data_IF_464787599648
#
_entry.id   IF_464787599648
#
_cell.length_a   1.000
_cell.length_b   1.000
_cell.length_c   1.000
_cell.angle_alpha   90.00
_cell.angle_beta   90.00
_cell.angle_gamma   90.00
#
_symmetry.space_group_name_H-M   'P 1'
#
loop_
_entity.id
_entity.type
_entity.pdbx_description
1 polymer ?
#
# COMPACT_ATOMS: atom_id res chain seq x y z
N UNK A 1 -20.49 -3.64 4.14
CA UNK A 1 -19.69 -5.08 4.58
C UNK A 1 -19.04 -5.65 3.70
N UNK A 2 -17.72 -5.67 4.55
CA UNK A 2 -16.29 -6.15 3.06
C UNK A 2 -15.81 -7.59 3.11
N UNK A 3 -16.54 -8.30 3.92
CA UNK A 3 -16.40 -9.18 3.29
C UNK A 3 -17.90 -10.45 3.32
N UNK A 4 -18.02 -10.36 1.46
CA UNK A 4 -18.75 -11.22 0.59
C UNK A 4 -19.13 -12.39 1.21
N UNK A 5 -17.65 -13.32 0.88
CA UNK A 5 -17.84 -15.05 1.31
C UNK A 5 -17.12 -15.01 2.60
N UNK A 6 -17.04 -16.36 2.92
CA UNK A 6 -16.23 -16.89 4.06
C UNK A 6 -16.28 -17.99 4.01
N UNK A 7 -14.96 -18.67 3.35
CA UNK A 7 -14.54 -19.98 3.47
C UNK A 7 -13.60 -20.73 4.88
N UNK A 8 -14.14 -21.99 5.20
CA UNK A 8 -13.06 -22.69 6.32
C UNK A 8 -13.40 -23.61 6.26
N UNK A 9 -12.03 -24.21 6.85
CA UNK A 9 -12.23 -25.79 7.18
C UNK A 9 -12.77 -26.00 8.80
N UNK A 10 -13.17 -27.23 9.30
CA UNK A 10 -13.66 -27.40 10.16
C UNK A 10 -12.28 -26.68 11.41
N UNK A 11 -10.83 -27.47 11.02
CA UNK A 11 -9.64 -27.32 12.21
C UNK A 11 -9.45 -26.08 12.22
N UNK A 12 -9.93 -25.08 10.97
CA UNK A 12 -9.78 -23.44 11.35
C UNK A 12 -10.82 -22.62 12.21
N UNK A 13 -11.89 -23.52 12.22
CA UNK A 13 -13.22 -22.79 12.88
C UNK A 13 -12.60 -23.04 14.55
N UNK A 14 -11.96 -24.56 14.85
CA UNK A 14 -11.35 -24.97 16.12
C UNK A 14 -10.68 -24.19 16.53
N UNK A 15 -9.56 -23.73 15.31
CA UNK A 15 -8.07 -22.71 15.44
C UNK A 15 -8.26 -21.55 16.12
N UNK A 16 -9.18 -21.42 15.53
CA UNK A 16 -9.59 -19.24 15.42
C UNK A 16 -10.90 -19.29 16.06
N UNK A 17 -11.32 -19.29 16.96
CA UNK A 17 -12.83 -18.98 17.48
C UNK A 17 -13.66 -17.54 17.61
N UNK A 18 -12.06 -16.82 18.24
CA UNK A 18 -12.59 -15.62 18.02
C UNK A 18 -12.76 -14.66 17.06
N UNK A 19 -11.80 -15.22 15.74
CA UNK A 19 -12.35 -15.08 14.25
C UNK A 19 -13.81 -15.13 14.10
N UNK A 20 -14.18 -16.60 14.70
CA UNK A 20 -15.33 -17.00 14.15
C UNK A 20 -16.68 -16.15 15.04
N UNK A 21 -16.61 -15.62 16.19
CA UNK A 21 -17.44 -15.03 17.16
C UNK A 21 -17.34 -14.14 16.52
N UNK A 22 -15.78 -13.05 15.85
CA UNK A 22 -16.59 -12.07 15.16
C UNK A 22 -17.10 -11.97 14.04
N UNK A 23 -17.09 -13.38 12.93
CA UNK A 23 -17.94 -13.10 11.95
C UNK A 23 -19.74 -13.35 11.88
N UNK A 24 -20.03 -14.13 13.02
CA UNK A 24 -21.20 -14.34 13.32
C UNK A 24 -21.93 -13.25 13.89
N UNK A 25 -21.20 -12.29 14.82
CA UNK A 25 -21.36 -11.26 15.34
C UNK A 25 -21.77 -10.15 14.23
N UNK A 26 -20.81 -10.24 13.06
CA UNK A 26 -21.14 -9.64 11.40
C UNK A 26 -22.23 -10.04 10.74
N UNK A 27 -22.80 -10.63 11.29
CA UNK A 27 -23.61 -11.81 10.15
C UNK A 27 -23.00 -12.06 8.75
N UNK A 28 -21.68 -12.64 9.12
CA UNK A 28 -21.01 -13.27 8.18
C UNK A 28 -20.82 -14.73 7.74
N UNK A 29 -21.88 -15.54 6.73
CA UNK A 29 -22.32 -16.65 6.74
C UNK A 29 -20.64 -17.51 6.68
N UNK A 30 -20.23 -18.77 7.07
CA UNK A 30 -19.26 -19.15 7.11
C UNK A 30 -19.39 -20.29 6.15
N UNK A 31 -19.14 -20.86 5.78
CA UNK A 31 -19.14 -21.72 4.13
C UNK A 31 -18.67 -22.87 4.88
N UNK A 32 -18.62 -23.89 5.52
CA UNK A 32 -17.47 -25.19 5.38
C UNK A 32 -17.33 -25.64 4.63
N UNK A 33 -16.13 -26.05 4.63
CA UNK A 33 -14.87 -26.72 2.96
C UNK A 33 -13.92 -27.97 3.60
N UNK A 34 -14.13 -28.88 2.65
CA UNK A 34 -12.40 -29.66 2.68
C UNK A 34 -11.22 -28.85 2.50
N UNK A 35 -10.70 -29.35 2.96
CA UNK A 35 -8.69 -28.47 2.49
C UNK A 35 -8.69 -28.68 0.90
N UNK A 36 -8.97 -30.17 0.53
CA UNK A 36 -8.64 -29.86 -0.77
C UNK A 36 -9.74 -28.41 -1.80
N UNK A 37 -10.88 -28.40 -1.38
CA UNK A 37 -11.64 -27.21 -1.73
C UNK A 37 -10.83 -25.77 -1.29
N UNK A 38 -10.74 -25.53 -0.36
CA UNK A 38 -9.87 -24.76 0.46
C UNK A 38 -9.11 -24.04 -0.46
N UNK A 39 -8.04 -25.21 -0.63
CA UNK A 39 -6.73 -25.31 -1.57
C UNK A 39 -6.91 -24.79 -2.93
N UNK A 40 -8.35 -25.46 -3.84
CA UNK A 40 -8.27 -24.98 -5.18
C UNK A 40 -9.31 -23.33 -5.02
N UNK A 41 -9.58 -23.14 -3.82
CA UNK A 41 -10.03 -21.20 -3.53
C UNK A 41 -8.94 -20.37 -3.70
N UNK A 42 -7.74 -20.69 -3.65
CA UNK A 42 -6.38 -19.83 -3.37
C UNK A 42 -4.97 -20.31 -3.74
N UNK A 43 -4.35 -19.35 -4.70
CA UNK A 43 -2.67 -19.46 -4.98
C UNK A 43 -1.62 -19.64 -3.65
N UNK A 44 -2.45 -19.70 -2.08
CA UNK A 44 -1.22 -19.97 -1.51
C UNK A 44 -0.79 -21.57 -1.62
N UNK A 45 0.14 -21.90 -0.91
CA UNK A 45 1.52 -23.25 -1.20
C UNK A 45 0.46 -23.95 0.25
N UNK A 46 0.15 -23.17 1.12
CA UNK A 46 -0.08 -23.51 2.93
C UNK A 46 -1.21 -22.93 3.13
N UNK A 47 -2.36 -22.72 2.92
CA UNK A 47 -3.44 -21.48 3.32
C UNK A 47 -3.67 -22.47 4.79
N UNK A 48 -4.00 -21.11 5.21
CA UNK A 48 -3.97 -21.65 6.92
C UNK A 48 -5.50 -21.69 7.15
N UNK A 49 -6.31 -22.56 6.58
CA UNK A 49 -7.77 -22.84 6.60
C UNK A 49 -9.12 -21.45 6.56
N UNK A 50 -8.72 -20.65 6.36
CA UNK A 50 -9.84 -19.76 6.27
C UNK A 50 -9.14 -18.86 4.82
N UNK A 51 -10.17 -18.40 3.85
CA UNK A 51 -10.38 -17.88 2.66
C UNK A 51 -11.49 -16.86 2.59
N UNK A 52 -11.53 -15.72 2.29
CA UNK A 52 -12.70 -14.66 2.16
C UNK A 52 -12.46 -13.65 1.03
N UNK A 53 -13.82 -14.01 0.49
CA UNK A 53 -13.95 -12.76 -0.97
C UNK A 53 -14.36 -11.78 -0.18
N UNK A 54 -13.79 -10.81 -0.95
CA UNK A 54 -13.85 -9.08 -0.11
C UNK A 54 -14.10 -8.38 -1.30
N UNK A 55 -15.23 -7.39 -0.64
CA UNK A 55 -15.21 -5.97 -2.00
C UNK A 55 -14.13 -5.12 -1.83
N UNK A 56 -13.10 -4.94 -2.76
CA UNK A 56 -12.12 -4.23 -3.31
C UNK A 56 -12.62 -2.94 -2.24
N UNK A 57 -11.25 -2.19 -2.08
CA UNK A 57 -11.47 -0.61 -1.11
C UNK A 57 -10.76 -0.22 -2.06
N UNK A 58 -11.80 1.00 -2.63
CA UNK A 58 -10.33 1.92 -3.22
C UNK A 58 -10.78 3.24 -2.61
N UNK A 59 -10.35 4.80 -2.83
CA UNK A 59 -11.06 5.72 -2.07
C UNK A 59 -10.74 6.65 -3.38
N UNK A 60 -11.46 7.90 -3.55
CA UNK A 60 -11.15 8.70 -4.54
C UNK A 60 -9.82 9.95 -4.52
N UNK A 61 -8.85 10.25 -5.05
CA UNK A 61 -7.92 11.45 -4.79
C UNK A 61 -8.32 12.58 -4.32
N UNK A 62 -9.67 12.95 -4.44
CA UNK A 62 -10.48 14.46 -4.16
C UNK A 62 -10.44 13.45 -2.59
N UNK A 63 -11.49 12.98 -2.03
CA UNK A 63 -11.71 12.72 -0.50
C UNK A 63 -10.41 12.69 0.32
N UNK A 64 -9.06 12.07 -0.26
CA UNK A 64 -7.92 11.86 0.54
C UNK A 64 -7.22 13.38 0.73
N UNK A 65 -7.05 14.19 -0.01
CA UNK A 65 -7.40 15.87 0.01
C UNK A 65 -8.15 16.54 0.86
N UNK A 66 -9.17 16.67 0.32
CA UNK A 66 -10.48 16.60 1.46
C UNK A 66 -9.86 16.50 3.18
N UNK A 67 -9.90 14.97 3.41
CA UNK A 67 -9.18 15.02 4.53
C UNK A 67 -8.06 15.40 5.11
N UNK A 68 -7.34 16.56 4.62
CA UNK A 68 -6.28 16.98 4.86
C UNK A 68 -5.02 16.53 5.36
N UNK A 69 -4.60 15.38 4.41
CA UNK A 69 -3.39 14.62 4.74
C UNK A 69 -2.18 15.03 5.20
N UNK A 70 -1.15 14.35 6.20
CA UNK A 70 -0.15 14.77 6.46
C UNK A 70 0.84 14.09 6.08
N UNK A 71 0.45 13.12 5.60
CA UNK A 71 1.95 11.92 5.02
C UNK A 71 1.33 11.11 4.30
N UNK A 72 1.25 10.68 3.09
CA UNK A 72 0.95 10.15 1.71
C UNK A 72 1.95 9.70 1.54
N UNK A 73 1.78 7.71 0.69
CA UNK A 73 2.77 7.34 -0.12
C UNK A 73 2.08 7.56 -1.84
N UNK A 74 3.35 7.87 -2.49
CA UNK A 74 2.60 7.67 -3.96
C UNK A 74 3.89 6.96 -4.59
N UNK A 75 3.42 5.81 -5.34
CA UNK A 75 4.14 4.80 -5.39
C UNK A 75 3.50 4.81 -7.38
N UNK A 76 4.56 5.30 -7.91
CA UNK A 76 4.90 5.79 -9.51
C UNK A 76 5.25 4.65 -10.13
N UNK A 77 4.45 3.87 -10.97
CA UNK A 77 5.21 2.63 -11.46
C UNK A 77 5.81 1.72 -10.96
N UNK A 78 5.15 0.71 -9.60
CA UNK A 78 5.63 0.24 -8.97
C UNK A 78 4.82 -1.24 -9.91
N UNK A 79 5.87 -2.13 -10.01
CA UNK A 79 5.90 -3.72 -10.83
C UNK A 79 5.81 -4.70 -10.50
N UNK A 80 6.73 -4.50 -8.81
CA UNK A 80 6.69 -5.93 -8.28
C UNK A 80 6.27 -6.08 -6.76
N UNK A 81 4.94 -6.82 -7.01
CA UNK A 81 3.71 -7.09 -5.90
C UNK A 81 4.41 -7.06 -4.63
N UNK A 82 5.61 -7.21 -4.29
CA UNK A 82 6.00 -8.10 -2.93
C UNK A 82 6.61 -6.30 -2.60
N UNK A 83 6.99 -5.55 -3.11
CA UNK A 83 7.60 -4.40 -3.19
C UNK A 83 6.44 -3.28 -3.08
N UNK A 84 5.18 -3.48 -3.37
CA UNK A 84 4.16 -2.63 -3.36
C UNK A 84 3.22 -2.93 -2.74
N UNK A 85 3.20 -4.08 -1.29
CA UNK A 85 2.79 -4.43 -0.61
C UNK A 85 3.88 -4.03 0.21
N UNK A 86 5.42 -4.34 0.50
CA UNK A 86 5.89 -3.21 1.67
C UNK A 86 5.98 -2.25 1.90
N UNK A 87 5.78 -1.35 0.69
CA UNK A 87 5.41 -0.06 0.90
C UNK A 87 4.28 0.18 1.71
N UNK A 88 3.30 -0.20 0.98
CA UNK A 88 2.11 -0.29 1.89
C UNK A 88 1.56 -0.21 3.40
N UNK A 89 2.58 -1.65 3.22
CA UNK A 89 2.91 -2.03 5.06
C UNK A 89 3.61 -1.24 5.43
N UNK A 90 4.97 -0.22 5.24
CA UNK A 90 5.33 0.76 5.87
C UNK A 90 5.15 1.85 6.04
N UNK A 91 4.07 2.40 5.05
CA UNK A 91 3.65 3.46 5.14
C UNK A 91 2.07 3.62 6.38
N UNK A 92 1.67 2.32 6.75
CA UNK A 92 0.78 2.13 7.56
C UNK A 92 1.48 2.25 9.10
N UNK A 93 2.63 1.72 8.97
CA UNK A 93 3.97 1.32 10.27
C UNK A 93 4.08 2.99 10.47
N UNK A 94 4.62 3.53 9.64
CA UNK A 94 4.31 5.09 9.96
C UNK A 94 3.11 5.96 9.49
N UNK A 95 2.30 5.71 10.03
CA UNK A 95 1.49 6.58 10.15
C UNK A 95 0.69 7.71 9.17
N UNK A 96 0.83 7.19 8.13
CA UNK A 96 0.55 7.56 6.30
C UNK A 96 -1.05 7.46 6.58
N UNK A 97 -1.83 8.47 6.02
CA UNK A 97 -2.68 9.17 5.80
C UNK A 97 -3.56 8.32 4.40
N UNK A 98 -2.80 7.77 3.34
CA UNK A 98 -3.56 7.44 2.37
C UNK A 98 -1.69 6.68 1.53
N UNK A 99 -2.59 5.91 1.03
CA UNK A 99 -1.04 5.45 -0.31
C UNK A 99 -1.89 5.74 -1.68
N UNK A 100 -0.98 5.94 -2.69
CA UNK A 100 -1.97 6.07 -4.26
C UNK A 100 -0.65 5.34 -4.73
N UNK A 101 -1.42 4.43 -5.81
CA UNK A 101 -0.87 3.57 -6.56
C UNK A 101 -0.66 4.28 -7.94
N UNK A 102 -0.08 4.48 -9.20
CA UNK A 102 0.02 5.16 -10.46
C UNK A 102 -0.83 4.46 -11.67
N UNK A 103 -1.56 4.28 -12.77
CA UNK A 103 -2.00 3.85 -13.35
C UNK A 103 -0.87 2.52 -13.92
N UNK A 104 -0.06 2.60 -13.95
CA UNK A 104 0.88 1.76 -14.44
C UNK A 104 1.61 0.41 -13.81
N UNK A 105 0.76 0.92 -12.03
CA UNK A 105 1.32 0.10 -11.09
C UNK A 105 0.78 -1.14 -11.81
N UNK A 106 1.24 -2.29 -10.66
CA UNK A 106 0.48 -3.85 -10.49
C UNK A 106 -0.67 -3.80 -9.88
N UNK A 107 -1.16 -4.49 -9.73
CA UNK A 107 -3.13 -4.39 -9.53
C UNK A 107 -2.42 -4.35 -8.22
N UNK A 108 -2.99 -3.44 -7.33
CA UNK A 108 -3.27 -4.16 -5.61
C UNK A 108 -3.83 -4.95 -5.29
N UNK A 109 -5.12 -5.41 -5.77
CA UNK A 109 -5.69 -6.62 -5.50
C UNK A 109 -5.37 -7.75 -5.73
N UNK A 110 -3.83 -8.37 -6.59
CA UNK A 110 -2.93 -8.87 -7.10
C UNK A 110 -2.89 -10.15 -5.53
N UNK A 111 -2.95 -11.20 -5.27
CA UNK A 111 -3.22 -11.97 -4.00
C UNK A 111 -1.84 -12.16 -3.73
N UNK A 112 -0.81 -11.99 -4.39
CA UNK A 112 0.51 -11.67 -3.96
C UNK A 112 0.89 -10.30 -3.45
N UNK A 113 -0.10 -9.30 -3.29
CA UNK A 113 0.25 -7.96 -3.41
C UNK A 113 -0.34 -7.67 -1.91
N UNK A 114 -1.66 -8.22 -2.06
CA UNK A 114 -2.48 -8.19 -0.71
C UNK A 114 -1.84 -9.24 0.84
N UNK A 115 -1.23 -10.24 0.27
CA UNK A 115 -0.01 -11.46 1.17
C UNK A 115 0.65 -10.53 1.45
N UNK A 116 1.32 -10.01 0.61
CA UNK A 116 2.32 -8.98 1.51
C UNK A 116 2.05 -7.99 1.92
N UNK A 117 1.26 -6.98 1.93
CA UNK A 117 0.49 -5.87 2.81
C UNK A 117 0.46 -6.60 4.28
N UNK A 118 -0.16 -7.57 4.83
CA UNK A 118 -0.03 -8.29 5.84
C UNK A 118 -1.19 -7.74 6.54
N UNK A 119 -2.18 -7.39 5.73
CA UNK A 119 -3.11 -6.52 6.54
C UNK A 119 -3.53 -4.94 6.39
N UNK A 120 -2.29 -4.52 5.91
CA UNK A 120 -2.68 -3.21 6.11
C UNK A 120 -3.31 -2.28 4.91
N UNK A 121 -3.27 -3.14 3.98
CA UNK A 121 -4.34 -2.96 2.89
C UNK A 121 -5.79 -2.37 3.18
N UNK A 122 -6.16 -2.81 4.91
CA UNK A 122 -7.85 -1.97 5.34
C UNK A 122 -7.51 -1.55 6.07
N UNK A 123 -6.27 -1.07 6.46
CA UNK A 123 -6.26 0.21 7.44
C UNK A 123 -5.96 1.66 7.36
N UNK A 124 -5.62 1.33 5.50
CA UNK A 124 -5.23 2.81 4.82
C UNK A 124 -6.21 3.44 3.80
N UNK A 125 -6.81 4.06 3.36
CA UNK A 125 -7.36 4.78 2.36
C UNK A 125 -6.49 4.49 0.64
N UNK A 126 -6.51 3.67 -0.11
CA UNK A 126 -6.23 3.53 -1.38
C UNK A 126 -6.43 3.90 -2.63
N UNK A 127 -5.94 4.90 -3.16
CA UNK A 127 -6.35 5.22 -4.70
C UNK A 127 -5.25 4.29 -5.94
N UNK A 128 -5.78 3.93 -6.88
CA UNK A 128 -5.60 3.12 -7.64
C UNK A 128 -5.79 4.11 -9.13
N UNK A 129 -5.19 4.00 -10.12
CA UNK A 129 -4.85 4.46 -11.57
C UNK A 129 -4.81 5.88 -11.61
N UNK A 130 -3.94 5.96 -10.60
CA UNK A 130 -4.20 7.50 -10.44
C UNK A 130 -3.15 8.03 -11.53
N UNK A 131 -3.01 9.39 -12.32
CA UNK A 131 -2.22 9.73 -13.64
C UNK A 131 -1.05 10.53 -11.92
N UNK A 132 0.08 10.26 -12.63
CA UNK A 132 1.28 10.96 -11.90
C UNK A 132 1.16 12.42 -11.59
N UNK A 133 1.56 12.67 -12.96
CA UNK A 133 1.67 14.33 -12.92
C UNK A 133 0.42 15.14 -12.81
N UNK A 134 -1.01 14.86 -12.52
CA UNK A 134 -2.07 15.30 -12.26
C UNK A 134 -2.46 15.14 -10.46
N UNK A 135 -2.05 13.77 -10.47
CA UNK A 135 -1.50 13.52 -8.49
C UNK A 135 -1.06 14.42 -7.83
N UNK A 136 0.12 14.87 -8.79
CA UNK A 136 1.00 15.37 -7.95
C UNK A 136 0.53 17.04 -8.10
N UNK A 137 0.29 17.56 -8.92
CA UNK A 137 -0.29 19.03 -9.34
C UNK A 137 -1.50 18.91 -8.34
N UNK A 138 -2.38 18.29 -7.92
CA UNK A 138 -3.39 18.32 -6.88
C UNK A 138 -3.03 18.18 -5.66
N UNK A 139 -1.98 17.39 -5.33
CA UNK A 139 -1.47 17.53 -4.13
C UNK A 139 -0.65 18.77 -3.36
N UNK A 140 0.03 19.32 -4.57
CA UNK A 140 0.84 20.67 -3.95
C UNK A 140 -0.09 22.06 -4.44
N UNK A 141 -1.48 21.62 -4.96
CA UNK A 141 -2.78 22.57 -4.54
C UNK A 141 -3.24 22.47 -3.27
N UNK A 142 -3.13 21.43 -2.99
CA UNK A 142 -3.51 21.30 -1.58
C UNK A 142 -2.48 21.87 -0.77
N UNK A 143 -1.19 21.82 -0.84
CA UNK A 143 -0.69 22.81 0.13
C UNK A 143 0.36 21.60 0.73
N UNK A 144 0.43 20.02 0.15
CA UNK A 144 1.05 18.91 0.59
C UNK A 144 2.50 19.45 -0.58
N UNK A 145 3.59 18.94 0.12
CA UNK A 145 4.89 19.37 -0.62
C UNK A 145 5.21 17.83 -0.67
N UNK A 146 5.90 17.85 -2.21
CA UNK A 146 6.22 16.42 -3.44
C UNK A 146 7.72 16.32 -2.75
N UNK A 147 8.06 14.94 -2.00
CA UNK A 147 9.33 14.67 -2.21
C UNK A 147 9.13 13.01 -3.22
N UNK A 148 10.69 13.13 -3.82
CA UNK A 148 10.99 11.65 -4.13
C UNK A 148 12.25 10.99 -3.67
N UNK A 149 12.15 10.04 -3.26
CA UNK A 149 12.72 9.12 -2.59
C UNK A 149 13.85 8.60 -3.81
N UNK A 150 14.80 9.56 -4.10
CA UNK A 150 15.95 9.02 -5.11
C UNK A 150 16.78 9.46 -4.53
N UNK A 151 18.39 8.40 -4.65
CA UNK A 151 19.42 8.07 -4.32
C UNK A 151 20.31 9.39 -4.64
N UNK A 152 20.24 10.02 -5.73
CA UNK A 152 21.24 11.16 -6.05
C UNK A 152 20.69 12.52 -5.19
N UNK A 153 19.68 12.56 -4.54
CA UNK A 153 18.73 14.06 -3.85
C UNK A 153 19.91 14.24 -2.96
N UNK A 154 19.05 15.21 -1.86
CA UNK A 154 19.75 15.70 -0.55
C UNK A 154 19.44 14.19 0.80
N UNK A 155 20.66 14.20 1.15
CA UNK A 155 20.23 13.48 2.37
C UNK A 155 19.29 13.44 3.16
N UNK A 156 18.25 12.30 3.87
CA UNK A 156 17.19 12.77 4.62
C UNK A 156 17.31 13.44 5.80
N UNK A 157 19.05 13.30 6.56
CA UNK A 157 19.35 13.75 8.01
C UNK A 157 19.41 15.21 7.79
N UNK A 158 19.95 15.81 6.80
CA UNK A 158 20.30 17.53 6.73
C UNK A 158 18.99 17.91 6.32
N UNK A 159 17.89 17.43 5.67
CA UNK A 159 16.22 18.17 6.29
C UNK A 159 16.29 18.97 7.44
N UNK A 160 15.65 20.18 7.28
CA UNK A 160 15.25 20.99 8.68
C UNK A 160 13.98 20.41 9.03
N UNK A 161 13.73 20.28 10.49
CA UNK A 161 12.66 20.02 11.32
C UNK A 161 11.47 20.70 10.67
N UNK A 162 11.96 21.92 9.98
CA UNK A 162 10.46 22.85 9.72
C UNK A 162 10.36 22.22 7.90
N UNK A 163 11.23 21.45 7.38
CA UNK A 163 10.54 20.86 5.99
C UNK A 163 9.69 19.71 6.57
N UNK A 164 10.63 18.57 7.68
CA UNK A 164 9.66 17.90 7.64
C UNK A 164 8.09 17.60 8.43
N UNK A 165 8.42 18.84 9.09
CA UNK A 165 7.02 18.98 9.54
C UNK A 165 5.77 19.82 8.73
N UNK A 166 6.23 19.71 7.24
CA UNK A 166 5.63 20.05 6.42
C UNK A 166 3.93 18.67 6.11
N UNK A 167 2.80 18.96 5.77
CA UNK A 167 2.05 17.99 4.69
C UNK A 167 2.99 17.62 3.66
N UNK A 168 3.25 15.86 3.76
CA UNK A 168 4.26 15.05 2.92
C UNK A 168 3.89 14.17 1.67
N UNK A 169 3.96 14.28 0.67
CA UNK A 169 3.66 12.97 -0.45
C UNK A 169 5.23 12.88 -0.63
N UNK A 170 5.37 11.43 -0.35
CA UNK A 170 6.60 10.93 -0.49
C UNK A 170 6.45 10.10 -2.23
N UNK A 171 7.33 10.22 -2.94
CA UNK A 171 7.14 9.37 -4.11
C UNK A 171 7.98 8.11 -4.39
N UNK A 172 7.74 7.20 -4.08
CA UNK A 172 8.72 6.20 -4.59
C UNK A 172 8.74 5.82 -6.35
N UNK A 173 9.40 5.69 -6.91
CA UNK A 173 9.82 5.18 -8.43
C UNK A 173 9.81 3.99 -8.60
N UNK A 174 10.01 3.21 -9.67
CA UNK A 174 10.35 2.14 -9.87
C UNK A 174 11.17 1.32 -9.41
N UNK A 175 11.18 0.11 -9.46
CA UNK A 175 12.56 -0.62 -8.52
C UNK A 175 13.64 -1.11 -9.52
N UNK A 176 13.55 -1.05 -10.91
CA UNK A 176 14.58 -1.55 -11.87
C UNK A 176 15.07 0.39 -12.50
N UNK A 177 14.15 1.04 -13.36
CA UNK A 177 15.24 2.22 -13.41
C UNK A 177 14.69 3.38 -12.80
N UNK A 178 14.09 3.65 -11.36
CA UNK A 178 13.43 5.04 -10.57
C UNK A 178 12.80 5.50 -11.21
N UNK A 179 12.99 6.99 -11.79
CA UNK A 179 11.75 7.49 -12.19
C UNK A 179 11.90 8.52 -13.27
N UNK A 180 10.44 8.27 -14.37
CA UNK A 180 10.90 9.27 -15.48
C UNK A 180 11.07 10.80 -15.36
N UNK A 181 12.05 11.41 -15.89
CA UNK A 181 12.50 12.86 -15.75
C UNK A 181 11.24 13.56 -15.80
N UNK A 182 10.67 13.44 -16.39
CA UNK A 182 8.99 14.38 -16.31
C UNK A 182 8.78 14.20 -15.00
N UNK A 183 8.77 13.12 -14.17
CA UNK A 183 8.29 13.11 -12.96
C UNK A 183 9.29 13.63 -11.71
N UNK A 184 10.13 13.76 -11.77
CA UNK A 184 11.11 14.33 -11.35
C UNK A 184 11.35 16.07 -11.13
N UNK A 185 10.88 16.40 -12.54
CA UNK A 185 10.48 17.87 -12.82
C UNK A 185 9.49 18.20 -11.46
N UNK A 186 8.31 17.40 -11.46
CA UNK A 186 7.46 18.14 -10.75
C UNK A 186 7.76 17.98 -9.37
N UNK A 187 8.61 17.30 -8.80
CA UNK A 187 8.94 17.05 -7.35
C UNK A 187 9.43 18.61 -6.33
N UNK A 188 9.19 18.75 -5.64
CA UNK A 188 9.73 19.30 -4.58
C UNK A 188 11.00 19.75 -4.36
N UNK A 189 11.45 18.22 -4.04
CA UNK A 189 13.10 17.78 -3.18
C UNK A 189 13.03 16.53 -3.98
N UNK A 190 14.07 15.87 -4.50
CA UNK A 190 14.70 14.70 -3.95
C UNK A 190 15.58 14.52 -2.77
N UNK A 191 15.13 13.52 -2.55
CA UNK A 191 15.55 12.87 -1.07
C UNK A 191 15.99 11.34 -0.99
N UNK A 192 17.05 11.33 -0.17
CA UNK A 192 18.06 10.26 -0.27
C UNK A 192 18.03 9.94 1.33
N UNK A 193 17.95 8.14 0.57
CA UNK A 193 18.65 8.13 2.48
C UNK A 193 20.30 7.12 2.44
N UNK A 194 20.79 7.92 3.56
CA UNK A 194 22.56 7.62 3.06
C UNK A 194 22.70 6.01 3.21
N UNK A 195 23.54 5.72 2.19
CA UNK A 195 24.46 4.34 2.34
C UNK A 195 25.83 4.37 2.47
N UNK A 196 25.97 3.91 3.55
CA UNK A 196 27.30 3.88 4.57
C UNK A 196 28.13 2.58 4.00
N UNK A 197 27.69 1.48 3.40
CA UNK A 197 28.08 0.99 3.02
C UNK A 197 29.17 0.36 1.22
N UNK A 198 28.46 -0.78 1.23
CA UNK A 198 28.67 -1.04 -0.62
C UNK A 198 27.61 -1.54 -1.13
N UNK A 199 26.78 -1.46 -0.44
CA UNK A 199 25.44 -1.28 -1.50
C UNK A 199 24.97 -0.04 -2.57
N UNK A 200 24.63 -0.28 -3.80
CA UNK A 200 24.57 1.03 -4.56
C UNK A 200 22.80 1.72 -4.41
N UNK A 201 22.09 0.36 -3.76
CA UNK A 201 20.51 0.91 -3.91
C UNK A 201 20.13 0.18 -2.28
N UNK A 202 18.96 0.86 -2.22
CA UNK A 202 18.24 0.04 -0.95
C UNK A 202 17.02 -0.49 -1.84
N UNK A 203 16.35 -1.39 -1.47
CA UNK A 203 15.18 -1.95 -1.53
C UNK A 203 13.93 -1.19 -1.11
N UNK A 204 12.63 -0.85 -2.15
CA UNK A 204 11.78 -0.10 -1.75
C UNK A 204 11.02 -0.99 -0.32
#
# INVERSE_FOLDING_TARGET
KLIVELFATEDAVERYPDLFERAESARIEVQLVSEPVLKALTDTTTPQGVVAVCEQLHSDLEDIIAAKPQLVALLANIRDPGNAGTVLRAADAAGADAVIFSDNSVDVYNPKVVRSTTGSIFHLPVVIGADIATTIESLKSAGIQIFAANGGGAELPTLSKDQLAKPTAWVMGNEAWGFEPETLELVDLEVAVPIYGAAESLNL
#
